data_IF_330465237975
#
_entry.id   IF_330465237975
#
_cell.length_a   1.000
_cell.length_b   1.000
_cell.length_c   1.000
_cell.angle_alpha   90.00
_cell.angle_beta   90.00
_cell.angle_gamma   90.00
#
_symmetry.space_group_name_H-M   'P 1'
#
loop_
_entity.id
_entity.type
_entity.pdbx_description
1 polymer ?
#
# COMPACT_ATOMS: atom_id res chain seq x y z
N UNK A 1 -13.76 -23.85 9.00
CA UNK A 1 -13.56 -23.09 8.26
C UNK A 1 -12.23 -22.27 9.33
N UNK A 2 -11.17 -22.20 9.26
CA UNK A 2 -9.80 -21.27 9.43
C UNK A 2 -10.61 -19.95 9.06
N UNK A 3 -10.88 -19.01 9.78
CA UNK A 3 -11.06 -17.73 9.55
C UNK A 3 -9.01 -17.00 9.24
N UNK A 4 -8.63 -17.31 8.25
CA UNK A 4 -7.67 -16.30 7.47
C UNK A 4 -7.68 -14.84 8.35
N UNK A 5 -7.50 -14.45 9.73
CA UNK A 5 -7.29 -12.82 9.80
C UNK A 5 -5.83 -12.59 9.00
N UNK A 6 -6.36 -11.35 8.23
CA UNK A 6 -4.94 -11.00 7.46
C UNK A 6 -3.85 -10.84 8.40
N UNK A 7 -2.63 -11.52 8.88
CA UNK A 7 -2.01 -10.63 9.26
C UNK A 7 -1.74 -9.19 9.16
N UNK A 8 -2.18 -8.12 10.26
CA UNK A 8 -1.96 -7.06 9.43
C UNK A 8 -0.90 -6.48 9.04
N UNK A 9 -0.05 -6.90 8.44
CA UNK A 9 1.02 -5.76 7.85
C UNK A 9 1.94 -6.84 6.99
N UNK A 10 1.67 -8.17 6.42
CA UNK A 10 1.89 -8.99 5.45
C UNK A 10 1.53 -8.56 3.87
N UNK A 11 2.29 -8.06 3.08
CA UNK A 11 1.73 -7.70 1.71
C UNK A 11 1.34 -9.31 0.67
N UNK A 12 0.12 -9.01 -0.03
CA UNK A 12 -0.35 -10.30 -0.64
C UNK A 12 1.02 -10.83 -1.81
N UNK A 13 1.39 -10.11 -1.63
CA UNK A 13 2.76 -10.44 -2.92
C UNK A 13 4.14 -10.86 -2.25
N UNK A 14 4.93 -12.15 -2.80
CA UNK A 14 5.69 -12.42 -2.38
C UNK A 14 7.37 -11.02 -2.51
N UNK A 15 8.65 -11.54 -2.06
CA UNK A 15 9.36 -10.92 -1.63
C UNK A 15 9.61 -10.64 -3.25
N UNK A 16 9.80 -8.98 -3.61
CA UNK A 16 10.25 -8.49 -4.70
C UNK A 16 9.98 -6.82 -4.75
N UNK A 17 10.11 -6.26 -6.01
CA UNK A 17 10.18 -4.53 -5.98
C UNK A 17 8.73 -4.60 -7.03
N UNK A 18 7.85 -3.66 -7.11
CA UNK A 18 6.52 -3.46 -7.81
C UNK A 18 6.63 -2.04 -8.13
N UNK A 19 6.30 -1.70 -9.07
CA UNK A 19 5.91 -0.34 -9.42
C UNK A 19 4.40 -0.40 -9.24
N UNK A 20 3.85 0.47 -8.54
CA UNK A 20 2.36 0.88 -8.01
C UNK A 20 2.15 2.15 -8.07
N UNK A 21 0.61 2.56 -8.08
CA UNK A 21 0.03 3.69 -7.61
C UNK A 21 -0.99 3.49 -6.81
N UNK A 22 -1.42 4.72 -6.26
CA UNK A 22 -2.43 4.50 -4.92
C UNK A 22 -3.70 5.09 -5.64
N UNK A 23 -4.46 4.31 -5.36
CA UNK A 23 -5.83 4.11 -5.71
C UNK A 23 -6.72 4.87 -5.16
N UNK A 24 -6.61 4.66 -3.95
CA UNK A 24 -7.60 5.35 -2.57
C UNK A 24 -6.46 5.58 -1.36
N UNK A 25 -6.99 6.43 -0.64
CA UNK A 25 -6.07 6.57 0.83
C UNK A 25 -7.26 6.96 1.92
N UNK A 26 -6.94 6.15 3.01
CA UNK A 26 -7.79 6.51 4.27
C UNK A 26 -7.14 7.81 4.73
N UNK A 27 -7.92 8.58 4.95
CA UNK A 27 -6.81 9.55 6.58
C UNK A 27 -7.35 9.42 7.44
N UNK A 28 -6.23 9.63 8.29
CA UNK A 28 -6.14 9.44 10.03
C UNK A 28 -7.25 10.55 10.71
N UNK A 29 -8.03 9.83 11.42
CA UNK A 29 -8.92 10.45 12.04
C UNK A 29 -8.96 11.38 12.82
N UNK A 30 -7.92 11.46 13.41
CA UNK A 30 -7.31 12.40 14.54
C UNK A 30 -6.34 13.82 13.92
N UNK A 31 -5.67 13.51 12.45
CA UNK A 31 -4.70 14.29 11.68
C UNK A 31 -5.09 14.01 10.39
N UNK A 32 -5.46 14.83 9.55
CA UNK A 32 -5.98 14.71 7.96
C UNK A 32 -4.41 14.74 7.11
N UNK A 33 -3.42 15.32 7.54
CA UNK A 33 -2.45 15.38 6.61
C UNK A 33 -1.68 13.96 6.86
N UNK A 34 -2.37 12.98 7.28
CA UNK A 34 -1.76 11.92 7.20
C UNK A 34 -2.99 10.60 7.09
N UNK A 35 -1.87 9.36 6.37
CA UNK A 35 -2.97 8.33 6.26
C UNK A 35 -3.28 7.33 7.35
N UNK A 36 -3.65 6.44 7.06
CA UNK A 36 -3.52 4.60 7.81
C UNK A 36 -3.25 3.69 6.89
N UNK A 37 -3.94 3.75 6.24
CA UNK A 37 -4.17 2.56 5.10
C UNK A 37 -4.08 3.64 3.27
N UNK A 38 -3.53 2.89 2.52
CA UNK A 38 -3.75 3.21 0.86
C UNK A 38 -3.76 1.54 0.50
N UNK A 39 -4.79 2.13 -0.72
CA UNK A 39 -4.91 1.20 -1.59
C UNK A 39 -3.93 1.12 -2.85
N UNK A 40 -3.17 0.03 -3.50
CA UNK A 40 -2.39 -0.04 -4.26
C UNK A 40 -2.81 -0.92 -5.72
N UNK A 41 -2.40 -0.62 -6.60
CA UNK A 41 -2.69 -1.10 -7.78
C UNK A 41 -0.71 -1.36 -8.42
N UNK A 42 -0.68 -2.65 -8.92
CA UNK A 42 0.47 -2.60 -9.54
C UNK A 42 0.41 -2.43 -10.97
N UNK A 43 1.51 -1.69 -11.09
CA UNK A 43 1.25 -1.13 -12.54
C UNK A 43 2.42 -2.08 -13.66
N UNK A 44 3.11 -2.48 -13.42
CA UNK A 44 4.33 -3.47 -14.22
C UNK A 44 4.34 -5.16 -14.08
N UNK A 45 4.79 -5.91 -14.54
CA UNK A 45 5.42 -7.23 -14.20
C UNK A 45 4.38 -8.20 -14.00
N UNK A 46 4.88 -9.31 -13.45
CA UNK A 46 3.69 -10.94 -13.11
C UNK A 46 2.55 -10.45 -12.88
N UNK A 47 2.49 -9.22 -11.97
CA UNK A 47 1.33 -9.12 -10.86
C UNK A 47 0.99 -8.14 -11.52
N UNK A 48 0.71 -6.90 -12.59
CA UNK A 48 0.21 -5.87 -13.04
C UNK A 48 -1.68 -6.10 -13.14
N UNK A 49 -1.91 -4.74 -12.60
CA UNK A 49 -3.43 -5.21 -12.18
C UNK A 49 -4.01 -5.69 -10.83
N UNK A 50 -3.17 -6.36 -10.06
CA UNK A 50 -3.22 -6.60 -8.39
C UNK A 50 -3.57 -5.56 -7.92
N UNK A 51 -4.50 -5.69 -7.32
CA UNK A 51 -4.79 -4.39 -6.21
C UNK A 51 -4.71 -4.95 -4.85
N UNK A 52 -4.21 -4.05 -3.88
CA UNK A 52 -4.31 -4.51 -2.33
C UNK A 52 -4.81 -3.38 -1.43
N UNK A 53 -4.90 -3.68 -0.01
CA UNK A 53 -4.74 -2.11 0.60
C UNK A 53 -3.52 -2.63 1.74
N UNK A 54 -3.27 -1.71 1.93
CA UNK A 54 -1.41 -1.85 2.46
C UNK A 54 -2.01 -0.69 4.27
N UNK A 55 -1.54 -0.77 5.27
CA UNK A 55 -1.42 0.02 6.47
C UNK A 55 -0.28 0.39 5.91
N UNK A 56 -0.52 1.77 6.14
CA UNK A 56 0.08 2.98 6.16
C UNK A 56 0.36 4.00 7.23
N UNK A 57 0.26 3.55 8.52
CA UNK A 57 0.42 4.53 9.45
C UNK A 57 1.65 5.63 9.46
N UNK A 58 2.39 5.83 8.66
CA UNK A 58 3.37 6.83 9.09
C UNK A 58 3.70 7.49 7.27
N UNK A 59 2.68 7.46 6.59
CA UNK A 59 2.78 7.89 5.08
C UNK A 59 2.22 9.34 4.97
N UNK A 60 3.07 10.67 5.11
CA UNK A 60 2.33 12.31 5.20
C UNK A 60 1.64 12.26 4.34
N UNK A 61 0.76 13.30 3.86
CA UNK A 61 -0.31 13.96 2.77
C UNK A 61 -1.69 13.60 3.25
N UNK A 62 -2.46 13.97 2.52
CA UNK A 62 -3.99 14.02 2.53
C UNK A 62 -4.18 13.01 1.80
N UNK A 63 -5.65 12.42 2.26
CA UNK A 63 -6.16 11.34 1.48
C UNK A 63 -5.86 11.60 -0.24
N UNK A 64 -6.28 13.24 -0.27
CA UNK A 64 -6.54 13.44 -2.06
C UNK A 64 -5.47 13.66 -2.54
N UNK A 65 -4.00 14.30 -2.01
CA UNK A 65 -2.80 14.41 -2.58
C UNK A 65 -1.90 12.76 -3.39
N UNK A 66 -2.53 11.84 -1.91
CA UNK A 66 -1.74 10.55 -2.65
C UNK A 66 -2.82 10.03 -3.64
N UNK A 67 -3.93 9.93 -3.55
CA UNK A 67 -4.35 9.70 -4.56
C UNK A 67 -3.40 9.70 -6.13
N UNK A 68 -3.24 8.74 -6.94
CA UNK A 68 -2.42 8.94 -8.13
C UNK A 68 -1.10 8.98 -8.02
N UNK A 69 -0.52 8.95 -6.70
CA UNK A 69 0.71 9.23 -7.00
C UNK A 69 1.20 7.69 -7.09
N UNK A 70 2.20 7.66 -8.23
CA UNK A 70 3.25 6.89 -8.39
C UNK A 70 4.00 6.55 -6.99
N UNK A 71 4.78 4.97 -6.75
CA UNK A 71 5.07 4.83 -5.80
C UNK A 71 6.20 3.46 -6.16
N UNK A 72 6.74 2.87 -5.47
CA UNK A 72 7.83 1.65 -5.33
C UNK A 72 7.33 1.22 -4.42
N UNK A 73 6.80 -0.21 -4.01
CA UNK A 73 6.80 -1.25 -3.30
C UNK A 73 7.67 -2.32 -3.16
N UNK A 74 8.68 -2.08 -1.94
CA UNK A 74 9.44 -3.28 -1.97
C UNK A 74 9.01 -4.83 -0.91
N UNK A 75 8.94 -5.69 -1.17
CA UNK A 75 8.68 -6.81 0.31
C UNK A 75 10.09 -7.46 0.45
N UNK A 76 10.32 -7.64 1.86
CA UNK A 76 11.93 -8.31 1.83
C UNK A 76 10.99 -8.95 2.82
N UNK A 77 11.25 -10.31 2.91
CA UNK A 77 10.91 -10.95 4.17
C UNK A 77 9.42 -11.53 4.37
N UNK A 78 8.92 -11.01 3.54
CA UNK A 78 7.31 -10.83 3.54
C UNK A 78 6.68 -9.14 4.01
N UNK A 79 7.66 -8.09 4.52
CA UNK A 79 7.47 -6.99 4.97
C UNK A 79 7.50 -5.98 3.83
N UNK A 80 6.26 -5.64 3.41
CA UNK A 80 6.36 -4.27 2.38
C UNK A 80 6.77 -3.28 3.67
N UNK A 81 7.41 -2.42 2.25
CA UNK A 81 7.86 -0.88 2.55
C UNK A 81 7.18 -0.02 1.07
N UNK A 82 7.10 1.45 1.24
CA UNK A 82 6.51 2.10 0.24
C UNK A 82 7.32 2.90 0.08
N UNK A 83 7.73 3.60 -0.84
CA UNK A 83 8.07 4.75 -1.00
C UNK A 83 7.37 5.43 -2.30
N UNK A 84 7.17 6.65 -1.92
CA UNK A 84 6.78 7.72 -2.85
C UNK A 84 8.04 8.10 -3.48
N UNK A 85 7.63 8.68 -5.33
CA UNK A 85 8.34 9.12 -5.91
C UNK A 85 8.64 10.80 -6.19
#
# INVERSE_FOLDING_TARGET
MSDATPESGQAPLGDGVYDVFIVDATPDPSDDSRVVSVDLTVTSGAHKGFTFTLAAGGLQGTDIDLMGMPATLTVSGGLPSLTLD
#
